data_IF_068188157716
#
_entry.id   IF_068188157716
#
_cell.length_a   1.000
_cell.length_b   1.000
_cell.length_c   1.000
_cell.angle_alpha   90.00
_cell.angle_beta   90.00
_cell.angle_gamma   90.00
#
_symmetry.space_group_name_H-M   'P 1'
#
loop_
_entity.id
_entity.type
_entity.pdbx_description
1 polymer ?
#
# COMPACT_ATOMS: atom_id res chain seq x y z
N UNK A 1 -10.74 -5.88 -2.47
CA UNK A 1 -9.36 -5.57 -2.23
C UNK A 1 -8.84 -4.87 -2.25
N UNK A 2 -8.23 -3.96 -0.61
CA UNK A 2 -7.14 -2.83 -0.66
C UNK A 2 -5.81 -2.78 -0.50
N UNK A 3 -5.30 -2.27 -1.24
CA UNK A 3 -3.70 -2.16 -1.17
C UNK A 3 -3.19 -0.75 -1.14
N UNK A 4 -2.44 -0.67 -0.37
CA UNK A 4 -1.24 0.20 -0.04
C UNK A 4 -0.37 0.14 -1.14
N UNK A 5 0.17 0.90 -2.00
CA UNK A 5 1.05 0.56 -3.37
C UNK A 5 2.23 1.54 -2.69
N UNK A 6 3.63 1.10 -2.74
CA UNK A 6 4.69 1.53 -2.14
C UNK A 6 5.25 2.50 -3.50
N UNK A 7 4.54 3.27 -3.66
CA UNK A 7 5.20 4.36 -5.10
C UNK A 7 6.40 5.18 -5.22
N UNK A 8 6.31 5.88 -3.83
CA UNK A 8 7.49 6.64 -3.80
C UNK A 8 8.02 6.88 -2.63
N UNK A 9 9.15 6.58 -2.05
CA UNK A 9 10.03 6.81 -1.13
C UNK A 9 11.37 7.67 -1.46
N UNK A 10 11.44 7.99 -0.36
CA UNK A 10 12.85 9.30 -0.60
C UNK A 10 13.87 9.07 -1.00
N UNK A 11 14.18 9.56 -2.12
CA UNK A 11 15.69 8.97 -2.93
C UNK A 11 16.70 8.46 -1.41
N UNK A 12 17.01 7.43 -1.63
CA UNK A 12 17.77 6.81 -0.89
C UNK A 12 17.48 5.71 0.47
N UNK A 13 15.86 5.55 0.49
CA UNK A 13 15.33 4.44 1.41
C UNK A 13 15.10 3.17 0.54
N UNK A 14 15.80 2.06 1.30
CA UNK A 14 15.42 0.80 1.06
C UNK A 14 14.30 0.26 0.30
N UNK A 15 13.93 -0.73 0.18
CA UNK A 15 12.72 -1.18 0.09
C UNK A 15 12.32 -1.76 1.48
N UNK A 16 13.18 -2.68 2.15
CA UNK A 16 12.76 -3.16 3.44
C UNK A 16 12.52 -1.89 4.78
N UNK A 17 13.53 -0.87 4.49
CA UNK A 17 13.18 -0.19 5.35
C UNK A 17 11.83 0.82 5.36
N UNK A 18 11.33 0.51 3.84
CA UNK A 18 9.98 1.26 3.69
C UNK A 18 9.26 0.27 3.85
N UNK A 19 9.22 -0.86 3.67
CA UNK A 19 8.08 -2.00 4.51
C UNK A 19 8.52 -1.84 6.12
N UNK A 20 9.34 -1.49 6.95
CA UNK A 20 9.45 -1.35 8.25
C UNK A 20 8.74 -0.20 8.56
N UNK A 21 8.93 0.83 8.14
CA UNK A 21 8.66 2.35 8.12
C UNK A 21 6.39 2.72 7.84
N UNK A 22 6.20 1.46 7.21
CA UNK A 22 4.38 1.39 7.04
C UNK A 22 4.17 0.89 7.73
N UNK A 23 4.64 -0.40 8.84
CA UNK A 23 3.85 -1.06 9.81
C UNK A 23 4.71 -0.53 10.99
N UNK A 24 5.72 -0.05 11.57
CA UNK A 24 5.91 0.43 12.69
C UNK A 24 5.97 2.02 13.12
N UNK A 25 5.22 2.54 11.78
CA UNK A 25 4.64 3.91 12.15
C UNK A 25 3.72 4.39 13.22
N UNK A 26 3.66 5.02 14.16
CA UNK A 26 2.77 4.98 14.78
C UNK A 26 1.61 6.46 15.09
N UNK A 27 2.39 7.25 14.15
CA UNK A 27 2.05 8.62 14.19
C UNK A 27 1.02 8.75 13.49
N UNK A 28 0.91 7.74 12.34
CA UNK A 28 0.12 8.01 11.04
C UNK A 28 -1.56 6.76 11.49
N UNK A 29 -2.27 7.49 11.85
CA UNK A 29 -3.79 7.25 11.89
C UNK A 29 -4.67 6.86 10.88
N UNK A 30 -4.05 7.63 9.48
CA UNK A 30 -4.89 6.98 8.50
C UNK A 30 -3.83 7.10 7.11
N UNK A 31 -3.68 6.35 6.08
CA UNK A 31 -2.69 6.06 4.84
C UNK A 31 -4.21 5.93 3.69
N UNK A 32 -3.11 6.26 2.49
CA UNK A 32 -4.34 6.49 1.54
C UNK A 32 -3.82 5.09 0.66
N UNK A 33 -4.86 3.95 0.28
CA UNK A 33 -4.65 3.15 -0.33
C UNK A 33 -5.63 2.87 -1.91
N UNK A 34 -5.20 1.89 -2.41
CA UNK A 34 -5.88 1.82 -3.86
C UNK A 34 -6.87 0.70 -3.49
N UNK A 35 -8.12 1.17 -3.54
CA UNK A 35 -8.95 -0.44 -3.76
C UNK A 35 -9.22 -0.92 -5.74
N UNK A 36 -8.93 -1.96 -4.96
CA UNK A 36 -8.78 -2.62 -6.53
C UNK A 36 -9.80 -3.09 -7.34
N UNK A 37 -10.16 -2.57 -8.34
CA UNK A 37 -11.41 -2.53 -8.96
C UNK A 37 -11.62 -3.78 -9.86
N UNK A 38 -12.50 -4.89 -9.51
CA UNK A 38 -12.46 -6.23 -10.13
C UNK A 38 -10.95 -7.62 -10.08
N UNK A 39 -10.04 -6.65 -8.74
CA UNK A 39 -8.56 -7.27 -8.72
C UNK A 39 -7.77 -6.47 -9.54
N UNK A 40 -8.11 -5.71 -10.19
CA UNK A 40 -7.09 -4.36 -11.05
C UNK A 40 -6.79 -3.71 -9.97
N UNK A 41 -5.27 -2.98 -9.90
CA UNK A 41 -4.48 -2.30 -9.93
C UNK A 41 -4.65 -1.49 -11.18
N UNK A 42 -5.12 0.32 -11.35
CA UNK A 42 -4.62 1.34 -12.37
C UNK A 42 -3.47 2.06 -11.84
N UNK A 43 -3.09 1.83 -10.39
CA UNK A 43 -1.01 2.16 -10.37
C UNK A 43 -0.50 1.37 -11.16
N UNK A 44 0.64 2.34 -12.23
CA UNK A 44 1.40 1.38 -13.44
C UNK A 44 2.61 1.12 -12.40
N UNK A 45 2.99 2.44 -12.20
CA UNK A 45 4.56 2.29 -11.53
C UNK A 45 5.36 2.13 -9.98
N UNK A 46 3.76 1.72 -9.21
CA UNK A 46 4.43 0.85 -7.60
C UNK A 46 4.04 -0.60 -8.33
N UNK A 47 4.81 -1.53 -8.07
CA UNK A 47 5.04 -2.82 -7.76
C UNK A 47 4.93 -3.43 -6.82
N UNK A 48 4.80 -2.92 -5.59
CA UNK A 48 4.89 -3.81 -4.74
C UNK A 48 3.53 -3.02 -3.56
N UNK A 49 3.21 -3.63 -2.57
CA UNK A 49 2.31 -2.95 -2.00
C UNK A 49 2.04 -3.60 -0.62
N UNK A 50 1.05 -3.29 0.31
CA UNK A 50 0.55 -3.72 1.75
C UNK A 50 -1.00 -3.75 1.92
N UNK A 51 -1.38 -5.81 1.49
CA UNK A 51 -2.70 -6.03 1.34
C UNK A 51 -3.02 -5.56 3.17
N UNK A 52 -3.87 -4.57 2.66
CA UNK A 52 -4.74 -4.14 4.07
C UNK A 52 -6.21 -4.58 4.20
N UNK A 53 -6.27 -4.83 5.43
CA UNK A 53 -7.36 -5.36 6.08
C UNK A 53 -8.88 -5.18 5.69
N UNK A 54 -9.86 -5.62 4.87
CA UNK A 54 -10.94 -4.80 4.88
C UNK A 54 -11.58 -4.15 5.90
N UNK A 55 -11.70 -4.24 7.06
CA UNK A 55 -12.30 -3.84 8.49
C UNK A 55 -11.34 -2.40 8.71
N UNK A 56 -10.11 -2.69 7.86
CA UNK A 56 -9.19 -1.21 8.54
C UNK A 56 -10.03 0.30 7.09
N UNK A 57 -11.08 0.08 6.23
CA UNK A 57 -11.65 1.50 5.54
C UNK A 57 -11.93 1.85 6.48
N UNK A 58 -11.75 3.19 6.51
CA UNK A 58 -12.18 4.59 6.66
C UNK A 58 -12.98 5.09 5.56
N UNK A 59 -12.48 4.98 4.38
CA UNK A 59 -13.36 5.82 3.53
C UNK A 59 -13.17 5.87 2.46
N UNK A 60 -14.00 5.49 1.28
CA UNK A 60 -14.20 5.33 -0.40
C UNK A 60 -14.29 6.33 -0.85
N UNK A 61 -13.30 6.41 -1.97
CA UNK A 61 -13.39 7.86 -3.35
C UNK A 61 -13.48 7.14 -4.63
N UNK A 62 -14.56 7.75 -5.11
CA UNK A 62 -15.23 7.10 -6.46
C UNK A 62 -13.51 7.41 -7.65
N UNK A 63 -13.04 8.32 -7.46
CA UNK A 63 -11.73 8.81 -8.14
C UNK A 63 -10.56 8.32 -7.28
N UNK A 64 -9.33 9.12 -7.87
CA UNK A 64 -8.05 9.56 -7.22
C UNK A 64 -8.68 11.04 -6.30
N UNK A 65 -7.33 10.77 -5.82
CA UNK A 65 -7.80 12.83 -4.74
C UNK A 65 -6.40 12.77 -4.38
N UNK A 66 -6.28 13.96 -4.07
CA UNK A 66 -5.21 14.44 -3.70
C UNK A 66 -5.30 14.53 -2.16
N UNK A 67 -4.31 14.39 -0.91
CA UNK A 67 -4.77 13.95 0.35
C UNK A 67 -3.24 14.67 1.33
N UNK A 68 -3.79 15.52 2.16
CA UNK A 68 -2.62 16.00 2.77
C UNK A 68 -3.11 15.00 4.26
N UNK A 69 -1.75 14.38 5.30
CA UNK A 69 -1.85 14.99 6.53
C UNK A 69 -2.26 17.02 7.24
N UNK A 70 -3.01 16.42 8.15
CA UNK A 70 -3.54 17.44 8.68
C UNK A 70 -2.95 16.62 10.66
N UNK A 71 -2.43 17.59 11.22
CA UNK A 71 -2.20 17.43 12.49
C UNK A 71 -3.74 17.19 13.07
N UNK A 72 -3.86 16.29 13.82
CA UNK A 72 -5.02 16.60 14.72
C UNK A 72 -4.85 16.58 16.57
N UNK A 73 -3.79 16.00 16.47
CA UNK A 73 -3.04 16.17 17.71
C UNK A 73 -1.52 16.42 18.08
N UNK A 74 -0.85 16.51 19.03
CA UNK A 74 0.11 17.24 19.17
C UNK A 74 1.52 15.92 18.56
N UNK A 75 0.76 14.48 18.46
CA UNK A 75 1.87 13.63 17.93
C UNK A 75 0.74 12.45 16.61
N UNK A 76 -0.63 13.01 16.32
CA UNK A 76 -1.27 11.98 15.54
C UNK A 76 -1.30 12.64 14.29
N UNK A 77 -1.41 12.42 13.19
CA UNK A 77 -1.95 12.92 11.90
C UNK A 77 -3.02 12.42 11.20
N UNK A 78 -4.02 12.79 10.66
CA UNK A 78 -4.92 12.34 9.98
C UNK A 78 -4.65 12.82 8.61
N UNK A 79 -5.55 11.86 7.58
CA UNK A 79 -5.69 12.04 6.14
C UNK A 79 -6.79 13.22 5.78
N UNK A 80 -6.53 14.18 5.35
CA UNK A 80 -7.65 15.04 4.41
C UNK A 80 -7.30 15.35 3.24
N UNK A 81 -8.76 14.86 2.44
CA UNK A 81 -8.67 15.26 1.39
C UNK A 81 -8.94 16.90 0.96
N UNK A 82 -7.50 17.20 -0.22
CA UNK A 82 -7.53 18.49 -0.58
C UNK A 82 -7.80 19.04 -2.23
N UNK A 83 -8.20 18.23 -3.01
CA UNK A 83 -8.99 18.29 -4.19
C UNK A 83 -10.54 17.12 -4.50
N UNK A 84 -11.15 17.57 -4.93
CA UNK A 84 -12.73 17.04 -5.87
C UNK A 84 -12.01 15.57 -5.85
N UNK A 85 -12.90 14.40 -6.31
CA UNK A 85 -12.69 13.54 -7.04
C UNK A 85 -12.90 13.76 -8.32
N UNK A 86 -12.02 12.82 -9.66
CA UNK A 86 -12.28 13.13 -11.13
C UNK A 86 -10.96 14.41 -11.24
N UNK A 87 -10.58 15.25 -10.42
CA UNK A 87 -9.27 16.24 -11.16
C UNK A 87 -7.84 15.73 -10.90
N UNK A 88 -7.61 14.45 -10.68
CA UNK A 88 -6.35 13.92 -10.74
C UNK A 88 -6.21 12.99 -12.25
N UNK A 89 -7.30 13.02 -13.58
CA UNK A 89 -7.22 11.98 -14.37
C UNK A 89 -6.98 10.91 -14.42
N UNK A 90 -7.48 10.12 -13.03
CA UNK A 90 -6.72 8.75 -13.19
C UNK A 90 -8.15 8.30 -12.33
N UNK A 91 -7.56 6.78 -13.33
CA UNK A 91 -8.99 5.62 -13.26
C UNK A 91 -8.92 4.77 -11.92
N UNK A 92 -8.00 5.10 -11.18
CA UNK A 92 -7.64 4.48 -9.47
C UNK A 92 -8.80 4.77 -8.56
N UNK A 93 -9.52 3.83 -7.96
CA UNK A 93 -10.02 4.70 -6.76
C UNK A 93 -9.42 4.35 -5.24
N UNK A 94 -9.05 5.71 -5.00
CA UNK A 94 -8.34 5.91 -3.85
C UNK A 94 -9.47 5.75 -2.26
N UNK A 95 -9.01 5.38 -1.16
CA UNK A 95 -10.07 5.25 -0.47
C UNK A 95 -8.42 5.62 0.89
N UNK A 96 -9.17 6.15 2.28
CA UNK A 96 -8.41 5.98 3.46
C UNK A 96 -8.97 4.92 4.22
N UNK A 97 -7.85 4.37 4.85
CA UNK A 97 -7.80 3.13 5.47
C UNK A 97 -6.67 3.23 7.03
N UNK A 98 -7.42 2.97 7.91
CA UNK A 98 -6.29 2.87 9.06
C UNK A 98 -5.11 1.78 8.20
N UNK A 99 -3.70 1.66 9.47
CA UNK A 99 -2.58 0.91 8.64
C UNK A 99 -2.68 -0.18 9.28
N UNK A 100 -3.75 -1.59 9.32
CA UNK A 100 -3.71 -2.61 8.97
C UNK A 100 -3.47 -3.88 8.45
N UNK A 101 -1.94 -3.84 7.95
CA UNK A 101 -1.78 -5.07 6.96
C UNK A 101 -1.61 -6.00 7.37
N UNK A 102 -1.98 -7.27 6.61
CA UNK A 102 -2.21 -8.53 6.54
C UNK A 102 -1.33 -9.38 5.48
N UNK A 103 -0.16 -8.49 4.44
CA UNK A 103 0.65 -9.23 3.75
C UNK A 103 1.38 -7.78 2.83
N UNK A 104 2.13 -8.70 2.52
CA UNK A 104 3.36 -7.62 1.15
C UNK A 104 2.21 -8.14 -0.04
N UNK A 105 2.04 -7.27 -0.82
CA UNK A 105 1.47 -7.91 -2.32
C UNK A 105 2.07 -7.25 -3.69
N UNK A 106 2.49 -8.30 -4.18
CA UNK A 106 3.24 -8.21 -5.83
C UNK A 106 2.58 -8.09 -6.32
N UNK A 107 2.78 -7.05 -7.66
CA UNK A 107 1.80 -7.19 -9.30
C UNK A 107 2.27 -8.12 -9.76
N UNK A 108 3.76 -8.43 -10.40
CA UNK A 108 4.08 -9.11 -11.21
C UNK A 108 5.55 -9.68 -10.61
N UNK A 109 5.37 -10.88 -9.61
CA UNK A 109 6.89 -11.68 -8.92
C UNK A 109 8.00 -11.33 -10.07
N UNK A 110 7.54 -11.81 -11.72
CA UNK A 110 8.77 -12.13 -12.79
C UNK A 110 9.40 -10.42 -12.80
N UNK A 111 8.68 -9.32 -12.34
CA UNK A 111 9.19 -7.82 -12.67
C UNK A 111 9.87 -7.23 -11.37
N UNK A 112 9.94 -7.76 -10.66
CA UNK A 112 10.77 -7.70 -8.90
C UNK A 112 12.33 -8.29 -9.25
N UNK A 113 13.02 -7.04 -8.99
CA UNK A 113 14.59 -7.39 -8.92
C UNK A 113 14.68 -8.45 -8.04
N UNK A 114 16.10 -9.15 -7.82
CA UNK A 114 16.25 -9.98 -6.74
C UNK A 114 16.52 -9.75 -5.80
N UNK A 115 17.36 -8.74 -5.83
CA UNK A 115 17.46 -7.24 -4.42
C UNK A 115 16.41 -7.33 -3.52
N UNK A 116 15.28 -6.64 -4.94
CA UNK A 116 13.73 -6.55 -3.80
C UNK A 116 13.25 -7.58 -2.85
N UNK A 117 13.10 -9.02 -3.74
CA UNK A 117 12.62 -9.94 -3.29
C UNK A 117 13.21 -10.15 -2.15
N UNK A 118 14.72 -10.49 -2.07
CA UNK A 118 15.42 -10.49 -1.35
C UNK A 118 14.75 -9.68 0.15
N UNK A 119 14.82 -8.03 -0.26
CA UNK A 119 14.45 -7.63 1.01
C UNK A 119 12.78 -8.16 1.18
N UNK A 120 12.05 -8.13 0.32
CA UNK A 120 10.96 -8.79 0.95
C UNK A 120 10.66 -10.09 1.68
N UNK A 121 11.54 -10.85 1.33
CA UNK A 121 11.91 -12.14 2.20
C UNK A 121 12.01 -12.00 3.33
N UNK A 122 13.49 -10.89 3.99
CA UNK A 122 13.73 -10.53 4.86
C UNK A 122 12.75 -10.31 5.81
N UNK A 123 12.05 -9.27 5.35
CA UNK A 123 10.90 -8.46 5.99
C UNK A 123 10.08 -9.96 5.88
N UNK A 124 9.59 -10.44 5.33
CA UNK A 124 8.51 -11.54 5.11
C UNK A 124 8.76 -12.04 6.92
N UNK A 125 9.66 -12.93 6.92
CA UNK A 125 10.28 -13.51 8.31
C UNK A 125 10.67 -13.21 9.40
N UNK A 126 10.82 -11.59 9.40
CA UNK A 126 11.07 -10.89 10.43
C UNK A 126 9.80 -10.48 10.75
N UNK A 127 8.55 -10.43 10.09
CA UNK A 127 7.61 -9.80 10.93
C UNK A 127 6.48 -10.94 10.79
N UNK A 128 6.69 -11.84 10.28
CA UNK A 128 5.85 -12.95 10.20
C UNK A 128 4.57 -12.67 8.96
N UNK A 129 5.12 -12.09 8.04
CA UNK A 129 4.25 -11.21 7.27
C UNK A 129 3.84 -11.97 5.91
N UNK A 130 3.00 -12.49 5.43
CA UNK A 130 2.95 -13.75 4.04
C UNK A 130 3.20 -12.69 3.03
N UNK A 131 3.36 -12.85 2.16
CA UNK A 131 3.33 -12.53 0.44
C UNK A 131 2.75 -12.81 -0.38
N UNK A 132 2.18 -12.22 -1.11
CA UNK A 132 0.91 -12.80 -2.28
C UNK A 132 1.51 -12.06 -3.52
N UNK A 133 1.34 -12.63 -4.55
CA UNK A 133 1.18 -12.74 -6.31
C UNK A 133 -0.22 -12.20 -6.47
N UNK A 134 -0.23 -11.09 -6.79
CA UNK A 134 -2.07 -10.68 -7.70
C UNK A 134 -1.46 -10.65 -9.30
N UNK A 135 -2.26 -12.21 -9.51
CA UNK A 135 -2.53 -12.81 -10.40
C UNK A 135 -3.70 -13.22 -11.23
N UNK A 136 -4.34 -12.35 -12.82
CA UNK A 136 -5.59 -12.87 -12.96
C UNK A 136 -6.47 -12.53 -11.93
N UNK A 137 -6.50 -11.35 -11.28
CA UNK A 137 -7.02 -10.59 -10.73
C UNK A 137 -7.65 -11.24 -8.88
N UNK A 138 -6.54 -12.28 -8.24
CA UNK A 138 -6.73 -12.81 -7.50
C UNK A 138 -4.92 -12.77 -7.07
N UNK A 139 -5.09 -13.40 -5.47
CA UNK A 139 -4.30 -13.26 -4.37
C UNK A 139 -3.51 -14.50 -4.09
N UNK A 140 -2.65 -14.73 -4.87
CA UNK A 140 -1.40 -16.55 -4.32
C UNK A 140 -1.11 -15.90 -3.62
N UNK A 141 -0.85 -16.74 -2.63
CA UNK A 141 0.32 -17.26 -1.56
C UNK A 141 1.87 -17.87 -2.06
N UNK A 142 3.13 -16.82 -1.70
CA UNK A 142 4.05 -16.88 -2.24
C UNK A 142 4.89 -18.15 -1.35
N UNK A 143 5.46 -18.77 -1.29
CA UNK A 143 6.60 -19.46 -0.69
C UNK A 143 7.61 -19.21 -0.86
N UNK A 144 8.99 -19.25 0.31
CA UNK A 144 9.73 -18.34 0.03
C UNK A 144 10.50 -19.84 0.39
N UNK A 145 11.07 -20.21 -0.30
CA UNK A 145 12.21 -21.46 -0.51
C UNK A 145 12.95 -21.15 -0.04
#
# INVERSE_FOLDING_TARGET
MIVRWLGAFKKKQSLYNSLVYEIEQREKVHVAAEMLQAGKSYINHAKVGLLVKNSALVRRFNGDVYSVYKKTSSRTKTLKKTRSENSAYSFHRECFVRPEYIGVVLKFKKTISKTALQAIKNFSLEYNCPVFELINRRLYRIKFI
#
